data_IF_619527720055
#
_entry.id   IF_619527720055
#
_cell.length_a   1.000
_cell.length_b   1.000
_cell.length_c   1.000
_cell.angle_alpha   90.00
_cell.angle_beta   90.00
_cell.angle_gamma   90.00
#
_symmetry.space_group_name_H-M   'P 1'
#
loop_
_entity.id
_entity.type
_entity.pdbx_description
1 polymer ?
#
# COMPACT_ATOMS: atom_id res chain seq x y z
N UNK A 1 23.01 -42.36 50.77
CA UNK A 1 21.08 -42.45 50.28
C UNK A 1 21.40 -43.56 49.05
N UNK A 2 20.31 -44.09 49.10
CA UNK A 2 20.26 -45.78 48.48
C UNK A 2 18.71 -45.24 47.46
N UNK A 3 19.54 -46.16 46.35
CA UNK A 3 19.14 -45.96 44.87
C UNK A 3 16.83 -46.40 45.46
N UNK A 4 15.85 -45.99 44.86
CA UNK A 4 14.82 -46.53 45.02
C UNK A 4 14.64 -47.11 43.50
N UNK A 5 14.47 -48.43 43.91
CA UNK A 5 13.95 -49.41 42.98
C UNK A 5 12.82 -49.42 42.22
N UNK A 6 12.66 -49.37 40.86
CA UNK A 6 11.43 -49.88 39.70
C UNK A 6 10.62 -51.04 40.41
N UNK A 7 9.94 -50.99 40.80
CA UNK A 7 8.65 -52.10 41.06
C UNK A 7 7.75 -52.02 39.32
N UNK A 8 8.75 -53.61 39.10
CA UNK A 8 8.29 -53.95 37.74
C UNK A 8 6.87 -54.42 38.06
N UNK A 9 5.83 -54.18 36.76
CA UNK A 9 4.51 -54.75 36.50
C UNK A 9 4.30 -56.24 37.06
N UNK A 10 3.16 -56.34 37.20
CA UNK A 10 3.05 -58.40 37.49
C UNK A 10 2.64 -58.38 36.17
N UNK A 11 3.05 -59.54 35.27
CA UNK A 11 2.78 -60.03 34.49
C UNK A 11 1.22 -61.46 34.51
N UNK A 12 0.38 -61.12 33.96
CA UNK A 12 -0.87 -61.80 34.04
C UNK A 12 -2.61 -60.92 34.13
N UNK A 13 -2.62 -60.12 33.68
CA UNK A 13 -3.91 -59.67 32.83
C UNK A 13 -4.00 -60.56 31.75
N UNK A 14 -5.15 -60.97 31.84
CA UNK A 14 -6.00 -61.23 30.83
C UNK A 14 -6.88 -60.27 29.56
N UNK A 15 -6.09 -60.24 27.86
CA UNK A 15 -6.41 -59.42 27.02
C UNK A 15 -8.08 -60.27 26.68
N UNK A 16 -9.06 -59.76 27.29
CA UNK A 16 -10.46 -59.71 26.92
C UNK A 16 -11.40 -58.92 27.51
N UNK A 17 -11.01 -58.34 28.81
CA UNK A 17 -12.26 -57.38 29.14
C UNK A 17 -13.02 -56.15 28.91
N UNK A 18 -13.68 -56.17 29.02
CA UNK A 18 -14.54 -55.40 28.52
C UNK A 18 -13.95 -52.85 28.18
N UNK A 19 -12.43 -53.44 28.64
CA UNK A 19 -11.73 -52.48 29.21
C UNK A 19 -10.33 -52.77 28.08
N UNK A 20 -10.26 -53.78 27.33
CA UNK A 20 -9.47 -54.29 26.53
C UNK A 20 -9.75 -52.90 25.33
N UNK A 21 -7.94 -52.11 25.46
CA UNK A 21 -8.25 -51.55 24.55
C UNK A 21 -8.32 -52.08 22.91
N UNK A 22 -9.34 -51.66 22.13
CA UNK A 22 -10.07 -51.94 20.64
C UNK A 22 -8.74 -50.91 20.32
N UNK A 23 -8.49 -51.45 19.14
CA UNK A 23 -7.72 -50.88 18.54
C UNK A 23 -8.63 -49.73 17.44
N UNK A 24 -9.22 -48.98 17.77
CA UNK A 24 -9.66 -47.46 17.44
C UNK A 24 -8.56 -47.54 16.12
N UNK A 25 -8.93 -47.73 14.89
CA UNK A 25 -7.94 -46.43 13.66
C UNK A 25 -8.85 -45.28 13.89
N UNK A 26 -7.88 -44.55 14.07
CA UNK A 26 -8.24 -43.33 14.44
C UNK A 26 -8.93 -42.80 13.02
N UNK A 27 -9.79 -42.61 12.74
CA UNK A 27 -10.85 -42.19 11.46
C UNK A 27 -9.37 -41.20 10.74
N UNK A 28 -8.79 -40.90 9.48
CA UNK A 28 -7.89 -40.47 8.96
C UNK A 28 -8.68 -38.96 8.61
N UNK A 29 -9.54 -38.39 9.05
CA UNK A 29 -9.64 -36.99 8.90
C UNK A 29 -8.78 -36.22 8.45
N UNK A 30 -8.77 -36.12 6.78
CA UNK A 30 -8.06 -35.55 6.52
C UNK A 30 -9.28 -33.90 6.29
N UNK A 31 -8.83 -33.01 7.04
CA UNK A 31 -9.05 -31.95 7.01
C UNK A 31 -9.16 -31.28 5.42
N UNK A 32 -10.26 -31.60 4.54
CA UNK A 32 -9.38 -30.21 3.14
C UNK A 32 -9.18 -29.07 3.33
N UNK A 33 -8.44 -28.72 2.75
CA UNK A 33 -7.97 -27.62 2.61
C UNK A 33 -8.73 -26.70 2.81
N UNK A 34 -8.79 -25.59 3.40
CA UNK A 34 -9.31 -24.22 3.51
C UNK A 34 -9.45 -23.75 1.99
N UNK A 35 -10.99 -23.68 1.45
CA UNK A 35 -10.96 -23.23 -0.08
C UNK A 35 -12.00 -21.99 0.32
N UNK A 36 -12.16 -20.86 -0.77
CA UNK A 36 -13.17 -20.10 -0.82
C UNK A 36 -14.24 -20.59 -1.83
N UNK A 37 -15.22 -20.22 -1.30
CA UNK A 37 -16.50 -20.96 -2.10
C UNK A 37 -17.05 -19.65 -3.16
N UNK A 38 -16.60 -19.98 -4.34
CA UNK A 38 -16.50 -19.53 -5.81
C UNK A 38 -18.34 -18.61 -5.40
N UNK A 39 -19.08 -19.38 -4.96
CA UNK A 39 -20.28 -18.30 -4.98
C UNK A 39 -20.55 -16.92 -4.35
N UNK A 40 -19.62 -17.29 -2.85
CA UNK A 40 -19.63 -16.66 -2.18
C UNK A 40 -18.69 -15.45 -2.73
N UNK A 41 -17.28 -15.38 -3.20
CA UNK A 41 -17.14 -14.41 -4.01
C UNK A 41 -17.64 -13.79 -5.14
N UNK A 42 -18.45 -14.40 -6.22
CA UNK A 42 -19.34 -14.01 -7.62
C UNK A 42 -20.61 -13.23 -6.16
N UNK A 43 -20.79 -13.27 -5.41
CA UNK A 43 -21.63 -12.64 -4.02
C UNK A 43 -21.29 -11.29 -3.87
N UNK A 44 -19.89 -11.26 -3.43
CA UNK A 44 -18.93 -9.99 -2.75
C UNK A 44 -19.02 -8.67 -3.94
N UNK A 45 -18.44 -9.61 -5.29
CA UNK A 45 -18.03 -9.08 -6.60
C UNK A 45 -19.69 -7.96 -6.97
N UNK A 46 -20.87 -8.69 -6.82
CA UNK A 46 -21.80 -8.81 -7.17
C UNK A 46 -22.35 -7.29 -6.44
N UNK A 47 -22.13 -7.45 -4.98
CA UNK A 47 -22.14 -6.23 -3.70
C UNK A 47 -22.00 -4.92 -3.99
N UNK A 48 -20.52 -5.20 -4.64
CA UNK A 48 -19.28 -4.14 -5.20
C UNK A 48 -19.65 -3.32 -6.30
N UNK A 49 -20.68 -4.17 -7.48
CA UNK A 49 -21.25 -3.09 -8.26
C UNK A 49 -19.75 -3.47 -9.71
N UNK A 50 -19.07 -5.17 -9.38
CA UNK A 50 -18.06 -5.23 -10.40
C UNK A 50 -18.20 -6.73 -11.15
N UNK A 51 -19.45 -7.31 -10.81
CA UNK A 51 -20.13 -7.97 -11.71
C UNK A 51 -20.40 -7.64 -13.48
N UNK A 52 -19.68 -8.67 -14.11
CA UNK A 52 -19.02 -8.45 -15.13
C UNK A 52 -18.10 -7.52 -15.63
N UNK A 53 -17.28 -7.00 -14.77
CA UNK A 53 -16.44 -6.21 -14.66
C UNK A 53 -14.83 -7.11 -14.94
N UNK A 54 -15.19 -8.30 -14.40
CA UNK A 54 -14.10 -9.47 -14.36
C UNK A 54 -15.32 -10.59 -14.89
N UNK A 55 -14.05 -10.85 -16.01
CA UNK A 55 -14.56 -12.25 -17.08
C UNK A 55 -14.62 -13.68 -15.92
N UNK A 56 -15.02 -14.53 -16.59
CA UNK A 56 -14.89 -15.58 -16.05
C UNK A 56 -13.39 -16.36 -15.59
N UNK A 57 -12.43 -16.14 -16.33
CA UNK A 57 -10.87 -16.37 -15.88
C UNK A 57 -10.69 -15.90 -14.93
N UNK A 58 -10.91 -14.52 -15.41
CA UNK A 58 -9.88 -13.20 -13.74
C UNK A 58 -11.02 -13.65 -12.68
N UNK A 59 -12.51 -14.24 -12.56
CA UNK A 59 -12.87 -14.27 -11.71
C UNK A 59 -12.38 -16.02 -10.82
N UNK A 60 -11.55 -16.76 -11.50
CA UNK A 60 -11.12 -17.96 -11.08
C UNK A 60 -9.60 -17.52 -10.96
N UNK A 61 -8.82 -16.82 -11.58
CA UNK A 61 -7.73 -15.97 -10.92
C UNK A 61 -8.11 -15.37 -9.57
N UNK A 62 -8.78 -14.57 -9.11
CA UNK A 62 -9.39 -14.19 -8.05
C UNK A 62 -9.66 -15.16 -6.44
N UNK A 63 -9.96 -15.85 -7.41
CA UNK A 63 -10.46 -17.02 -5.99
C UNK A 63 -9.07 -18.03 -5.96
N UNK A 64 -8.37 -17.92 -6.75
CA UNK A 64 -6.97 -18.83 -6.61
C UNK A 64 -5.95 -17.83 -5.96
N UNK A 65 -5.61 -16.18 -5.84
CA UNK A 65 -5.13 -15.67 -5.05
C UNK A 65 -5.85 -15.32 -3.28
N UNK A 66 -7.21 -15.70 -3.66
CA UNK A 66 -7.81 -15.88 -2.10
C UNK A 66 -7.25 -17.43 -1.49
N UNK A 67 -7.35 -18.26 -2.47
CA UNK A 67 -7.20 -19.14 -1.32
C UNK A 67 -5.73 -19.49 -1.37
N UNK A 68 -4.60 -19.12 -2.03
CA UNK A 68 -2.90 -18.73 -1.67
C UNK A 68 -3.21 -18.13 -0.92
N UNK A 69 -3.75 -16.90 -0.09
CA UNK A 69 -3.31 -15.97 0.86
C UNK A 69 -4.20 -16.76 1.98
N UNK A 70 -5.62 -17.40 1.66
CA UNK A 70 -5.80 -17.55 3.39
C UNK A 70 -7.12 -16.98 3.83
N UNK A 71 -6.83 -15.89 3.51
CA UNK A 71 -7.65 -14.29 3.69
C UNK A 71 -8.95 -14.22 2.79
N UNK A 72 -10.03 -14.19 3.03
CA UNK A 72 -11.13 -14.25 2.64
C UNK A 72 -11.90 -13.11 3.04
N UNK A 73 -11.50 -12.38 3.33
CA UNK A 73 -11.99 -10.72 3.60
C UNK A 73 -12.50 -9.78 2.46
N UNK A 74 -13.48 -9.46 3.02
CA UNK A 74 -14.10 -8.50 2.19
C UNK A 74 -13.05 -7.12 1.22
N UNK A 75 -12.10 -7.12 1.99
CA UNK A 75 -11.04 -5.99 1.85
C UNK A 75 -9.63 -7.01 0.50
N UNK A 76 -9.33 -8.23 1.10
CA UNK A 76 -8.37 -8.81 0.33
C UNK A 76 -9.05 -9.27 -1.63
N UNK A 77 -10.73 -9.28 -1.21
CA UNK A 77 -11.55 -9.62 -2.25
C UNK A 77 -11.29 -8.48 -2.90
N UNK A 78 -11.45 -6.93 -2.81
CA UNK A 78 -11.39 -6.23 -3.48
C UNK A 78 -10.05 -5.48 -3.85
N UNK A 79 -9.22 -5.96 -2.84
CA UNK A 79 -7.52 -5.75 -3.44
C UNK A 79 -7.08 -6.82 -4.51
N UNK A 80 -7.61 -8.10 -4.49
CA UNK A 80 -7.11 -9.49 -5.87
C UNK A 80 -8.18 -8.90 -6.62
N UNK A 81 -9.51 -7.82 -6.78
CA UNK A 81 -10.37 -7.38 -7.88
C UNK A 81 -9.83 -6.25 -8.89
N UNK A 82 -9.04 -5.25 -7.80
CA UNK A 82 -8.01 -4.23 -8.25
C UNK A 82 -7.00 -4.26 -8.89
N UNK A 83 -5.89 -5.59 -8.72
CA UNK A 83 -4.82 -5.61 -8.99
C UNK A 83 -5.21 -6.39 -10.41
N UNK A 84 -6.29 -6.90 -10.59
CA UNK A 84 -7.02 -7.55 -11.92
C UNK A 84 -7.09 -6.95 -13.19
N UNK A 85 -7.93 -5.76 -12.19
CA UNK A 85 -8.44 -4.40 -13.23
C UNK A 85 -7.62 -3.68 -13.58
N UNK A 86 -6.89 -3.65 -12.67
CA UNK A 86 -5.71 -2.25 -12.67
C UNK A 86 -4.33 -2.99 -14.09
N UNK A 87 -4.30 -4.54 -13.95
CA UNK A 87 -3.01 -4.78 -14.89
C UNK A 87 -4.06 -5.35 -16.66
N UNK A 88 -5.70 -5.41 -16.76
CA UNK A 88 -5.88 -5.55 -17.42
C UNK A 88 -6.84 -4.83 -18.36
N UNK A 89 -7.18 -3.65 -17.56
CA UNK A 89 -7.90 -2.33 -17.81
C UNK A 89 -7.49 -0.90 -17.99
N UNK A 90 -6.08 -1.11 -16.94
CA UNK A 90 -5.68 0.01 -16.86
C UNK A 90 -6.44 0.94 -15.05
N UNK A 91 -7.50 0.43 -14.98
CA UNK A 91 -8.15 1.05 -13.74
C UNK A 91 -8.51 0.37 -12.87
N UNK A 92 -8.68 0.69 -11.31
CA UNK A 92 -9.19 0.31 -10.40
C UNK A 92 -10.80 -0.49 -10.28
N UNK A 93 -11.39 -1.29 -9.21
CA UNK A 93 -11.88 -1.79 -8.66
C UNK A 93 -12.74 -0.35 -8.09
N UNK A 94 -12.35 0.97 -7.53
CA UNK A 94 -13.16 1.93 -7.16
C UNK A 94 -13.16 3.17 -8.69
N UNK A 95 -12.83 2.56 -9.86
CA UNK A 95 -13.10 3.12 -11.55
C UNK A 95 -14.31 2.25 -11.92
N UNK A 96 -13.96 1.47 -11.48
CA UNK A 96 -14.80 0.25 -11.99
C UNK A 96 -16.53 0.63 -11.37
N UNK A 97 -16.34 0.85 -10.23
CA UNK A 97 -17.84 1.41 -9.21
C UNK A 97 -18.67 2.64 -9.78
N UNK A 98 -17.42 3.39 -10.07
CA UNK A 98 -18.28 4.68 -10.48
C UNK A 98 -18.72 4.71 -11.80
N UNK A 99 -17.42 3.93 -12.80
CA UNK A 99 -18.36 3.48 -14.04
C UNK A 99 -19.78 3.09 -14.45
N UNK A 100 -20.35 2.40 -13.41
CA UNK A 100 -21.28 1.61 -13.03
C UNK A 100 -22.17 2.30 -12.64
N UNK A 101 -22.19 3.38 -11.73
CA UNK A 101 -22.99 4.25 -11.04
C UNK A 101 -23.57 4.73 -12.39
N UNK A 102 -22.21 5.93 -13.34
CA UNK A 102 -22.41 6.71 -13.99
C UNK A 102 -23.68 6.11 -15.02
N UNK A 103 -22.71 4.47 -15.41
CA UNK A 103 -23.84 4.28 -16.42
C UNK A 103 -25.14 3.82 -16.35
N UNK A 104 -25.79 3.60 -14.89
CA UNK A 104 -26.84 3.55 -14.83
C UNK A 104 -27.65 4.69 -14.17
N UNK A 105 -27.09 5.81 -14.43
CA UNK A 105 -27.76 7.39 -14.01
C UNK A 105 -28.04 8.05 -15.32
N UNK A 106 -27.42 7.27 -16.58
CA UNK A 106 -27.16 7.65 -18.16
C UNK A 106 -28.47 6.99 -18.28
N UNK A 107 -28.57 5.72 -17.98
CA UNK A 107 -30.09 4.88 -18.48
C UNK A 107 -31.01 5.03 -18.07
N UNK A 108 -31.11 5.76 -17.02
CA UNK A 108 -32.21 6.20 -15.84
C UNK A 108 -32.70 7.69 -16.32
N UNK A 109 -31.65 8.28 -17.23
CA UNK A 109 -32.07 9.81 -17.37
C UNK A 109 -32.69 9.84 -18.86
N UNK A 110 -32.51 8.54 -19.73
CA UNK A 110 -32.89 8.20 -21.02
C UNK A 110 -31.71 8.30 -21.92
N UNK A 111 -30.39 8.42 -21.75
CA UNK A 111 -29.32 8.34 -22.48
C UNK A 111 -28.48 7.46 -22.71
N UNK A 112 -29.29 6.32 -23.02
CA UNK A 112 -28.84 5.39 -23.71
C UNK A 112 -27.64 4.89 -24.28
N UNK A 113 -27.32 5.75 -25.68
CA UNK A 113 -26.07 6.04 -26.33
C UNK A 113 -24.92 6.30 -25.80
N UNK A 114 -25.21 7.07 -24.72
CA UNK A 114 -23.57 7.50 -23.54
C UNK A 114 -23.39 6.61 -22.52
N UNK A 115 -24.48 5.79 -22.32
CA UNK A 115 -24.10 4.67 -21.19
C UNK A 115 -23.39 3.49 -22.01
N UNK A 116 -24.03 3.43 -23.28
CA UNK A 116 -23.53 2.06 -24.46
C UNK A 116 -21.93 3.00 -24.69
N UNK A 117 -21.87 4.15 -24.42
CA UNK A 117 -20.28 4.78 -25.18
C UNK A 117 -19.48 4.57 -24.04
N UNK A 118 -19.71 4.87 -22.70
CA UNK A 118 -18.85 4.69 -21.51
C UNK A 118 -18.72 3.34 -21.42
N UNK A 119 -19.88 2.33 -21.49
CA UNK A 119 -19.77 1.14 -21.42
C UNK A 119 -18.52 0.62 -21.94
N UNK A 120 -18.80 0.70 -23.46
CA UNK A 120 -17.24 0.43 -24.47
C UNK A 120 -15.94 0.66 -24.16
N UNK A 121 -15.97 2.10 -23.58
CA UNK A 121 -14.72 2.77 -23.41
C UNK A 121 -14.13 1.82 -22.01
N UNK A 122 -14.98 1.95 -20.92
CA UNK A 122 -14.94 0.96 -19.73
C UNK A 122 -14.29 -1.02 -19.97
N UNK A 123 -14.99 -1.31 -21.09
CA UNK A 123 -15.06 -2.61 -21.37
C UNK A 123 -13.65 -2.91 -22.79
N UNK A 124 -13.23 -1.71 -22.73
CA UNK A 124 -11.91 -1.81 -23.89
C UNK A 124 -11.06 -2.02 -23.02
N UNK A 125 -9.90 -3.22 -23.43
CA UNK A 125 -8.40 -3.47 -22.55
C UNK A 125 -7.87 -2.65 -23.43
N UNK A 126 -6.70 -1.79 -22.62
CA UNK A 126 -5.56 -1.20 -23.30
C UNK A 126 -4.90 -2.07 -24.87
N UNK A 127 -4.98 -3.45 -24.70
CA UNK A 127 -4.40 -4.92 -25.70
C UNK A 127 -5.27 -4.80 -27.16
N UNK A 128 -6.44 -4.48 -26.83
CA UNK A 128 -6.97 -4.44 -27.92
C UNK A 128 -7.01 -3.52 -29.25
N UNK A 129 -6.22 -2.37 -29.12
CA UNK A 129 -6.25 -1.57 -30.11
C UNK A 129 -5.13 -2.80 -31.21
N UNK A 130 -6.08 -2.74 -32.63
CA UNK A 130 -5.29 -3.02 -33.74
C UNK A 130 -4.19 -2.01 -34.13
N UNK A 131 -2.64 -2.69 -34.13
CA UNK A 131 -1.56 -2.14 -35.31
C UNK A 131 -2.02 -1.88 -36.49
N UNK A 132 -2.86 -1.11 -36.73
CA UNK A 132 -2.72 -0.87 -38.42
C UNK A 132 -3.19 0.97 -38.35
N UNK A 133 -2.05 1.24 -37.53
CA UNK A 133 -1.74 3.02 -38.36
C UNK A 133 0.06 2.88 -38.46
N UNK A 134 0.94 3.21 -39.23
CA UNK A 134 1.99 3.35 -39.22
C UNK A 134 2.53 4.62 -38.49
N UNK A 135 2.95 3.99 -37.12
CA UNK A 135 3.66 5.27 -36.45
C UNK A 135 4.85 4.72 -36.30
N UNK A 136 6.29 5.01 -37.08
CA UNK A 136 7.58 5.07 -36.62
C UNK A 136 7.91 4.50 -35.40
N UNK A 137 7.08 3.72 -34.29
CA UNK A 137 7.73 3.41 -33.07
C UNK A 137 9.24 2.09 -32.96
N UNK A 138 10.18 3.31 -32.37
CA UNK A 138 11.60 2.34 -32.20
C UNK A 138 11.10 0.72 -32.35
N UNK A 139 12.28 -0.07 -32.35
CA UNK A 139 11.95 -1.77 -32.01
C UNK A 139 11.80 -1.82 -30.63
N UNK A 140 11.38 -3.50 -30.37
CA UNK A 140 11.29 -3.42 -29.15
C UNK A 140 12.81 -4.15 -28.47
N UNK A 141 13.94 -4.28 -29.22
CA UNK A 141 15.07 -3.88 -29.39
C UNK A 141 15.57 -2.22 -28.70
N UNK A 142 15.21 -1.37 -29.40
CA UNK A 142 15.35 0.08 -29.15
C UNK A 142 14.95 0.66 -28.51
N UNK A 143 13.50 -0.27 -28.08
CA UNK A 143 12.83 0.06 -26.70
C UNK A 143 12.88 -0.09 -25.22
N UNK A 144 13.24 -1.22 -25.63
CA UNK A 144 14.53 -1.89 -24.26
C UNK A 144 15.69 -0.88 -24.11
N UNK A 145 16.44 -0.62 -25.23
CA UNK A 145 17.54 0.09 -24.75
C UNK A 145 17.48 1.84 -24.47
N UNK A 146 16.17 2.21 -24.52
CA UNK A 146 15.68 3.20 -24.68
C UNK A 146 15.13 3.55 -22.83
N UNK A 147 14.47 1.86 -22.52
CA UNK A 147 13.76 1.93 -20.83
C UNK A 147 14.82 1.33 -19.72
N UNK A 148 15.78 1.23 -20.15
CA UNK A 148 16.90 0.90 -19.77
C UNK A 148 17.60 1.94 -19.00
N UNK A 149 17.49 3.22 -19.79
CA UNK A 149 18.00 4.34 -19.49
C UNK A 149 16.65 5.07 -19.00
N UNK A 150 15.47 4.67 -18.29
CA UNK A 150 14.60 5.84 -18.14
C UNK A 150 14.06 5.82 -16.54
N UNK A 151 14.09 7.32 -16.19
CA UNK A 151 12.83 7.26 -14.84
C UNK A 151 12.06 9.07 -15.69
N UNK A 152 11.26 9.78 -15.17
CA UNK A 152 10.62 10.72 -15.57
C UNK A 152 11.13 12.10 -16.29
N UNK A 153 12.70 12.28 -16.17
CA UNK A 153 13.55 12.59 -17.19
C UNK A 153 13.75 11.54 -18.48
N UNK A 154 13.29 10.61 -18.01
CA UNK A 154 13.94 9.54 -18.48
C UNK A 154 15.45 9.39 -18.30
N UNK A 155 15.62 9.05 -16.71
CA UNK A 155 17.14 9.08 -16.53
C UNK A 155 16.92 7.59 -15.51
N UNK A 156 17.46 6.49 -15.60
CA UNK A 156 16.58 5.16 -15.17
C UNK A 156 17.41 4.94 -13.47
N UNK A 157 18.48 5.24 -13.15
CA UNK A 157 19.06 5.11 -12.19
C UNK A 157 18.93 6.19 -11.16
N UNK A 158 18.72 5.89 -9.77
CA UNK A 158 17.85 6.85 -9.13
C UNK A 158 19.10 7.88 -8.70
N UNK A 159 18.96 9.29 -8.58
CA UNK A 159 19.59 10.31 -8.76
C UNK A 159 20.04 10.32 -6.84
N UNK A 160 21.48 10.89 -7.30
CA UNK A 160 22.53 10.70 -6.05
C UNK A 160 22.09 12.23 -5.37
N UNK A 161 22.37 12.22 -3.85
CA UNK A 161 21.99 13.25 -3.51
C UNK A 161 22.71 14.28 -3.70
N UNK A 162 23.93 14.09 -4.18
CA UNK A 162 25.03 15.34 -4.59
C UNK A 162 24.69 15.94 -6.31
N UNK A 163 23.40 15.41 -6.85
CA UNK A 163 23.14 16.28 -8.10
C UNK A 163 23.08 17.63 -8.47
N UNK A 164 23.73 18.47 -8.45
CA UNK A 164 23.11 19.57 -8.91
C UNK A 164 21.50 20.14 -9.18
N UNK A 165 21.09 19.63 -9.80
CA UNK A 165 19.63 19.35 -9.97
C UNK A 165 18.81 19.45 -8.76
N UNK A 166 19.02 18.41 -8.12
CA UNK A 166 18.40 17.74 -6.59
C UNK A 166 18.63 19.12 -5.49
N UNK A 167 19.82 19.75 -5.60
CA UNK A 167 20.44 20.59 -4.76
C UNK A 167 19.80 22.08 -5.06
N UNK A 168 19.41 22.00 -6.61
CA UNK A 168 18.69 23.61 -7.08
C UNK A 168 17.12 23.20 -6.70
N UNK A 169 16.86 22.07 -6.26
CA UNK A 169 15.37 21.70 -5.85
C UNK A 169 14.63 20.93 -6.66
N UNK A 170 14.77 20.80 -7.52
CA UNK A 170 14.22 19.75 -8.76
C UNK A 170 13.73 18.21 -7.91
N UNK A 171 12.76 18.21 -8.38
CA UNK A 171 11.96 17.28 -7.91
C UNK A 171 12.26 15.68 -9.04
N UNK A 172 12.52 14.45 -8.54
CA UNK A 172 12.64 13.26 -8.95
C UNK A 172 11.84 12.00 -8.14
N UNK A 173 11.68 10.92 -9.43
CA UNK A 173 11.24 9.67 -8.58
C UNK A 173 11.92 8.78 -7.79
N UNK A 174 12.95 8.98 -7.82
CA UNK A 174 14.40 8.17 -7.16
C UNK A 174 14.98 9.35 -6.52
N UNK A 175 15.65 8.45 -5.59
CA UNK A 175 16.94 9.36 -4.91
C UNK A 175 17.53 8.87 -4.27
N UNK A 176 18.97 8.16 -4.23
CA UNK A 176 19.72 7.91 -3.73
C UNK A 176 20.70 8.73 -2.62
N UNK A 177 20.84 8.50 -1.16
CA UNK A 177 21.37 8.78 -0.36
C UNK A 177 22.90 8.32 -0.33
N UNK A 178 23.61 9.26 0.75
CA UNK A 178 25.22 8.88 1.00
C UNK A 178 25.21 7.37 1.38
N UNK A 179 24.61 6.83 2.14
CA UNK A 179 24.63 5.64 2.48
C UNK A 179 23.99 4.68 1.13
N UNK A 180 23.59 4.76 0.81
CA UNK A 180 23.22 4.08 -0.77
C UNK A 180 21.51 3.86 -0.25
N UNK A 181 21.05 4.09 0.69
CA UNK A 181 19.49 4.42 0.54
C UNK A 181 18.74 4.86 -0.81
N UNK A 182 18.07 3.86 -1.18
CA UNK A 182 16.97 4.59 -2.19
C UNK A 182 15.32 4.85 -1.75
N UNK A 183 15.32 6.53 -2.19
CA UNK A 183 14.40 7.22 -1.78
C UNK A 183 13.20 7.36 -3.23
N UNK A 184 11.78 6.63 -2.80
CA UNK A 184 11.00 6.27 -4.00
C UNK A 184 10.08 7.39 -3.90
N UNK A 185 9.52 8.32 -4.70
CA UNK A 185 8.93 9.32 -4.56
C UNK A 185 7.65 8.99 -4.22
N UNK A 186 6.59 9.39 -3.35
CA UNK A 186 4.65 9.48 -3.53
C UNK A 186 4.67 9.80 -4.56
N UNK A 187 2.98 8.82 -5.54
CA UNK A 187 2.80 9.46 -6.46
C UNK A 187 1.89 8.45 -6.72
N UNK A 188 0.84 8.84 -7.63
CA UNK A 188 -0.54 7.89 -7.99
C UNK A 188 0.47 6.20 -8.40
N UNK A 189 -0.06 5.35 -7.88
CA UNK A 189 0.36 4.39 -7.89
C UNK A 189 1.45 3.30 -7.43
N UNK A 190 2.10 4.50 -6.65
CA UNK A 190 3.43 4.19 -6.03
C UNK A 190 2.85 4.31 -4.15
N UNK A 191 2.82 3.04 -3.90
CA UNK A 191 2.76 2.86 -2.42
C UNK A 191 3.64 3.00 -1.87
N UNK A 192 3.96 3.43 0.11
CA UNK A 192 4.69 2.75 0.46
C UNK A 192 4.76 1.34 1.37
N UNK A 193 5.60 0.45 1.20
CA UNK A 193 5.53 -0.69 1.77
C UNK A 193 5.38 -0.88 3.27
N UNK A 194 6.44 -0.99 3.80
CA UNK A 194 7.10 -0.88 5.06
C UNK A 194 8.46 0.06 5.58
N UNK A 195 8.48 1.38 5.43
CA UNK A 195 9.51 2.16 5.42
C UNK A 195 10.23 2.20 6.90
N UNK A 196 11.57 2.19 6.61
CA UNK A 196 12.80 2.33 7.25
C UNK A 196 13.23 4.07 7.96
N UNK A 197 12.47 4.96 6.60
CA UNK A 197 12.90 6.45 6.58
C UNK A 197 11.79 7.00 6.07
N UNK A 198 11.84 8.32 5.74
CA UNK A 198 10.86 9.22 4.73
C UNK A 198 11.60 10.25 4.68
N UNK A 199 11.73 10.41 3.51
CA UNK A 199 12.69 11.95 2.89
C UNK A 199 11.29 13.02 2.31
N UNK A 200 11.66 14.15 3.35
CA UNK A 200 10.56 15.36 2.64
C UNK A 200 11.30 16.02 2.11
N UNK A 201 10.82 16.68 0.90
CA UNK A 201 11.52 17.85 -0.14
C UNK A 201 10.52 18.90 0.21
N UNK A 202 10.81 20.33 0.17
CA UNK A 202 9.97 21.15 0.23
C UNK A 202 10.14 21.92 -0.51
N UNK A 203 9.18 23.30 -1.52
CA UNK A 203 9.70 24.07 -2.55
C UNK A 203 10.35 25.24 -2.42
N UNK A 204 10.93 25.18 -1.49
CA UNK A 204 11.89 25.76 -1.19
C UNK A 204 12.75 25.64 -0.15
N UNK A 205 14.07 25.87 -0.56
CA UNK A 205 14.98 25.73 0.97
C UNK A 205 15.01 26.28 2.24
N UNK A 206 14.93 25.24 3.42
CA UNK A 206 14.35 25.11 4.51
C UNK A 206 15.64 26.00 5.24
N UNK A 207 15.17 26.95 6.20
CA UNK A 207 16.07 27.34 7.59
C UNK A 207 16.73 25.31 8.39
N UNK A 208 17.35 25.94 9.25
CA UNK A 208 17.18 24.67 10.26
C UNK A 208 16.25 24.87 11.46
N UNK A 209 15.73 26.42 11.70
CA UNK A 209 14.28 25.95 12.63
C UNK A 209 12.99 25.92 11.79
N UNK A 210 12.91 26.01 10.47
CA UNK A 210 11.99 25.91 10.07
C UNK A 210 12.35 24.35 9.85
N UNK A 211 13.16 23.56 9.25
CA UNK A 211 13.02 22.03 9.12
C UNK A 211 13.10 21.17 10.11
N UNK A 212 13.52 21.69 11.92
CA UNK A 212 12.90 21.39 13.27
C UNK A 212 11.84 21.23 13.11
N UNK A 213 10.89 22.56 13.10
CA UNK A 213 9.57 22.86 13.19
C UNK A 213 8.81 21.80 12.33
N UNK A 214 9.55 21.41 11.08
CA UNK A 214 8.63 20.28 10.04
C UNK A 214 8.39 19.23 10.48
N UNK A 215 10.18 18.43 11.38
CA UNK A 215 10.40 17.00 11.09
C UNK A 215 9.52 17.43 12.67
N UNK A 216 8.93 17.98 13.53
CA UNK A 216 8.12 18.11 14.56
C UNK A 216 6.83 17.69 14.25
N UNK A 217 5.69 18.36 13.04
CA UNK A 217 5.15 18.68 12.75
C UNK A 217 4.91 16.95 11.63
N UNK A 218 6.07 16.48 11.46
CA UNK A 218 6.01 15.49 10.47
C UNK A 218 5.55 14.19 11.55
N UNK A 219 6.43 14.04 12.56
CA UNK A 219 6.54 13.28 13.98
C UNK A 219 5.08 13.04 14.79
N UNK A 220 4.64 14.85 14.67
CA UNK A 220 3.40 14.60 15.68
C UNK A 220 2.27 14.06 14.57
N UNK A 221 2.87 14.22 13.45
CA UNK A 221 1.08 13.01 12.54
C UNK A 221 1.91 11.99 12.27
N UNK A 222 2.61 11.76 12.05
CA UNK A 222 2.72 10.31 12.23
C UNK A 222 2.92 9.16 13.76
N UNK A 223 2.96 10.18 14.90
CA UNK A 223 2.99 9.39 16.09
C UNK A 223 0.60 9.66 16.39
N UNK A 224 0.31 10.14 15.52
CA UNK A 224 -1.43 10.25 15.61
C UNK A 224 -1.97 9.46 15.25
N UNK A 225 -1.17 8.98 13.64
CA UNK A 225 -1.88 8.04 12.93
C UNK A 225 -1.02 6.97 12.80
N UNK A 226 0.31 6.51 12.43
CA UNK A 226 0.99 5.56 12.32
C UNK A 226 1.32 4.74 13.29
N UNK A 227 1.07 5.62 14.63
CA UNK A 227 1.25 5.13 16.10
C UNK A 227 2.65 3.74 16.31
N UNK A 228 3.16 4.10 15.73
CA UNK A 228 5.48 3.76 15.43
C UNK A 228 5.67 4.00 17.04
N UNK A 229 7.17 3.96 16.63
CA UNK A 229 8.27 4.34 17.34
C UNK A 229 8.23 5.97 17.19
N UNK A 230 9.31 6.72 18.41
CA UNK A 230 9.44 8.12 17.75
C UNK A 230 10.13 8.43 17.20
N UNK A 231 9.87 8.76 15.90
CA UNK A 231 10.77 9.51 14.73
C UNK A 231 12.03 9.82 15.15
N UNK A 232 13.58 9.42 14.99
CA UNK A 232 14.23 9.91 15.07
C UNK A 232 14.80 11.43 14.74
N UNK A 233 15.71 12.09 15.17
CA UNK A 233 16.56 13.75 14.76
C UNK A 233 16.50 13.75 13.44
N UNK A 234 15.88 14.80 12.68
CA UNK A 234 15.57 15.23 11.18
C UNK A 234 17.65 15.32 10.72
N UNK A 235 17.73 14.53 9.74
CA UNK A 235 19.22 14.47 8.99
C UNK A 235 18.80 15.84 7.78
N UNK A 236 19.93 16.54 7.37
CA UNK A 236 19.56 17.17 6.22
C UNK A 236 20.17 16.27 5.18
N UNK A 237 19.83 16.08 4.14
CA UNK A 237 20.22 15.97 2.83
C UNK A 237 20.70 16.73 1.51
N UNK A 238 19.55 17.77 1.59
CA UNK A 238 20.04 18.59 0.73
C UNK A 238 19.17 20.23 1.38
N UNK A 239 19.53 21.47 0.59
CA UNK A 239 19.03 22.47 1.36
C UNK A 239 17.39 22.63 1.01
N UNK A 240 16.92 21.70 0.27
CA UNK A 240 15.52 21.63 0.22
C UNK A 240 14.79 20.69 1.26
N UNK A 241 15.69 19.52 1.65
CA UNK A 241 14.64 18.42 2.11
C UNK A 241 15.83 17.31 3.59
N UNK A 242 14.91 16.90 3.83
CA UNK A 242 15.77 16.19 5.16
C UNK A 242 14.62 14.78 5.48
N UNK A 243 15.77 13.70 6.09
CA UNK A 243 15.38 12.83 6.12
C UNK A 243 15.04 12.63 7.69
N UNK A 244 13.88 11.68 7.94
CA UNK A 244 13.53 10.91 9.26
C UNK A 244 13.11 9.78 9.00
N UNK A 245 14.44 8.88 10.32
CA UNK A 245 14.16 7.43 10.77
C UNK A 245 12.83 7.30 10.62
N UNK A 246 12.09 6.13 10.44
CA UNK A 246 10.49 6.01 10.38
C UNK A 246 9.90 4.78 10.17
N UNK A 247 10.66 3.75 11.20
CA UNK A 247 10.64 2.47 11.66
C UNK A 247 9.14 2.04 11.61
N UNK A 248 8.83 1.76 10.47
CA UNK A 248 7.13 0.71 10.61
C UNK A 248 7.07 0.30 10.72
N UNK A 249 7.77 -1.11 10.71
CA UNK A 249 7.88 -2.47 11.33
C UNK A 249 7.45 -2.49 12.64
N UNK A 250 7.74 -1.84 13.37
CA UNK A 250 7.27 -1.14 15.02
C UNK A 250 5.75 -0.79 15.34
N UNK A 251 5.22 -0.82 14.13
CA UNK A 251 3.75 0.10 14.49
C UNK A 251 3.07 -0.60 15.27
N UNK A 252 1.89 -0.30 16.15
CA UNK A 252 1.02 -0.75 16.56
C UNK A 252 -0.31 -1.17 15.92
N UNK A 253 -0.53 -0.51 14.59
CA UNK A 253 -1.66 -0.34 13.98
C UNK A 253 -1.74 -1.80 13.35
N UNK A 254 -2.81 -1.89 13.09
CA UNK A 254 -3.39 -3.27 12.09
C UNK A 254 -3.62 -2.98 10.76
N UNK A 255 -3.70 -1.72 10.48
CA UNK A 255 -3.74 -1.33 8.68
C UNK A 255 -2.78 -0.34 8.75
N UNK A 256 -1.24 -0.49 8.50
CA UNK A 256 -0.42 0.58 8.28
C UNK A 256 -0.94 1.35 7.04
N UNK A 257 -1.45 0.73 5.94
CA UNK A 257 -1.58 1.48 4.71
C UNK A 257 -2.71 2.83 5.18
N UNK A 258 -3.68 2.54 5.66
CA UNK A 258 -4.60 3.37 6.39
C UNK A 258 -4.18 4.40 7.28
N UNK A 259 -2.53 3.92 8.04
CA UNK A 259 -2.24 5.16 9.02
C UNK A 259 -1.43 6.07 8.09
N UNK A 260 -0.94 5.23 6.74
CA UNK A 260 -0.13 6.39 5.43
C UNK A 260 -0.65 7.36 4.93
N UNK A 261 -1.96 6.83 4.62
CA UNK A 261 -3.08 7.69 3.76
C UNK A 261 -3.68 8.73 4.40
N UNK A 262 -3.63 8.32 5.57
CA UNK A 262 -4.02 9.21 7.12
C UNK A 262 -2.74 10.21 7.54
N UNK A 263 -1.58 9.63 7.33
CA UNK A 263 -0.31 10.32 7.68
C UNK A 263 0.07 11.47 6.12
N UNK A 264 -0.29 11.12 5.12
CA UNK A 264 -0.29 11.87 3.98
C UNK A 264 -1.62 13.00 3.88
N UNK A 265 -2.86 12.39 3.95
CA UNK A 265 -3.93 13.62 3.81
C UNK A 265 -3.71 14.60 5.59
N UNK A 266 -3.35 14.50 6.29
CA UNK A 266 -2.96 15.36 7.57
C UNK A 266 -1.90 16.18 7.59
N UNK A 267 -0.94 15.75 6.80
CA UNK A 267 0.19 16.53 7.07
C UNK A 267 0.48 18.01 6.15
N UNK A 268 -0.31 17.86 5.17
CA UNK A 268 -0.50 19.32 4.52
C UNK A 268 -1.37 19.99 5.57
N UNK A 269 -1.97 19.40 6.01
CA UNK A 269 -3.26 20.66 7.36
C UNK A 269 -2.62 20.81 8.41
N UNK A 270 -1.81 20.09 9.03
CA UNK A 270 -0.56 20.33 9.71
C UNK A 270 0.44 21.04 9.72
N UNK A 271 0.76 21.00 8.35
CA UNK A 271 2.22 22.01 7.88
C UNK A 271 1.65 23.30 8.35
N UNK A 272 0.16 23.58 7.11
CA UNK A 272 -0.53 25.32 7.13
C UNK A 272 -0.90 25.50 8.77
N UNK A 273 -1.76 24.79 9.10
CA UNK A 273 -2.77 24.96 10.56
C UNK A 273 -2.01 25.19 12.07
N UNK A 274 -1.27 23.72 11.68
CA UNK A 274 0.08 23.74 13.10
C UNK A 274 -1.35 22.34 13.44
N UNK A 275 -0.72 21.88 14.87
CA UNK A 275 -1.02 20.85 15.67
C UNK A 275 -2.36 21.51 16.37
N UNK A 276 -3.25 20.42 15.97
CA UNK A 276 -4.53 20.47 17.13
C UNK A 276 -4.51 21.32 18.05
N UNK A 277 -5.60 22.01 18.28
CA UNK A 277 -4.73 23.17 19.58
C UNK A 277 -5.86 22.31 21.03
N UNK A 278 -4.85 22.24 22.06
CA UNK A 278 -4.72 21.23 23.03
C UNK A 278 -5.84 21.29 24.19
N UNK A 279 -6.79 20.66 24.19
CA UNK A 279 -8.65 21.12 24.69
C UNK A 279 -8.10 20.50 26.12
N UNK A 280 -7.48 19.88 26.62
CA UNK A 280 -6.72 19.38 28.44
C UNK A 280 -5.38 19.79 28.42
N UNK A 281 -4.82 20.17 29.83
CA UNK A 281 -3.86 20.55 30.51
C UNK A 281 -2.73 18.89 30.42
N UNK A 282 -3.06 18.12 29.70
CA UNK A 282 -2.54 16.72 30.20
C UNK A 282 -0.63 16.89 29.46
N UNK A 283 -0.41 17.56 28.31
CA UNK A 283 0.77 17.55 27.64
C UNK A 283 1.23 19.45 27.62
N UNK A 284 0.56 20.13 28.19
CA UNK A 284 0.52 21.69 27.95
C UNK A 284 -0.61 22.41 28.36
N UNK A 285 -0.51 23.62 27.84
CA UNK A 285 -1.75 24.40 28.31
C UNK A 285 -3.16 24.52 27.71
N UNK A 286 -4.08 24.47 28.02
CA UNK A 286 -5.34 24.23 27.14
C UNK A 286 -5.50 25.48 26.12
N UNK A 287 -5.85 25.46 25.15
CA UNK A 287 -6.11 26.47 24.39
C UNK A 287 -4.46 26.99 23.13
N UNK A 288 -3.57 26.02 23.84
CA UNK A 288 -2.01 26.10 22.72
C UNK A 288 -2.17 25.21 21.81
N UNK A 289 -1.12 25.01 20.83
CA UNK A 289 -0.90 24.13 20.28
C UNK A 289 0.78 23.01 20.56
N UNK A 290 0.57 21.99 19.95
CA UNK A 290 1.72 21.27 20.37
C UNK A 290 3.21 21.45 19.74
N UNK A 291 2.80 21.61 18.36
CA UNK A 291 3.62 22.63 17.73
C UNK A 291 2.81 23.24 16.88
N UNK A 292 3.90 23.99 16.26
CA UNK A 292 2.79 25.87 15.32
C UNK A 292 2.82 25.64 13.99
N UNK A 293 1.78 25.80 13.08
CA UNK A 293 1.92 25.71 11.53
C UNK A 293 3.27 26.77 10.93
N UNK A 294 3.34 26.58 10.19
CA UNK A 294 4.28 27.78 9.21
C UNK A 294 3.52 28.95 8.98
N UNK A 295 2.15 28.31 8.26
CA UNK A 295 0.84 29.64 7.98
C UNK A 295 1.39 29.68 6.07
N UNK A 296 2.03 29.45 5.67
CA UNK A 296 2.99 29.72 4.41
C UNK A 296 1.85 28.66 3.28
N UNK A 297 1.44 29.61 2.88
CA UNK A 297 0.01 28.60 1.42
C UNK A 297 1.63 28.30 0.44
N UNK A 298 2.26 28.62 0.28
CA UNK A 298 3.64 28.57 -0.86
C UNK A 298 4.57 27.50 -0.80
N UNK A 299 4.45 27.45 0.97
CA UNK A 299 5.13 26.31 1.28
C UNK A 299 4.43 24.99 1.04
N UNK A 300 4.77 24.36 -0.10
CA UNK A 300 4.40 22.88 -0.52
C UNK A 300 5.60 21.74 -0.34
N UNK A 301 5.36 20.62 -0.75
CA UNK A 301 6.05 19.11 -0.17
C UNK A 301 6.11 17.62 -1.01
N UNK A 302 6.95 17.30 -1.11
CA UNK A 302 7.28 15.78 -1.53
C UNK A 302 7.50 15.04 -0.73
N UNK A 303 6.77 14.00 -0.86
CA UNK A 303 7.04 12.78 0.34
C UNK A 303 7.62 11.71 -0.55
N UNK A 304 9.05 10.94 0.24
CA UNK A 304 9.58 9.97 -0.56
C UNK A 304 9.76 8.42 0.58
N UNK A 305 9.84 7.55 0.33
CA UNK A 305 9.85 6.56 0.89
C UNK A 305 10.77 5.40 0.72
N UNK A 306 11.62 4.77 1.78
CA UNK A 306 12.92 3.97 1.23
C UNK A 306 12.47 2.58 1.20
N UNK A 307 10.96 2.26 1.34
CA UNK A 307 10.30 0.79 0.94
C UNK A 307 9.31 1.19 0.03
N UNK A 308 8.54 0.66 -0.93
CA UNK A 308 7.40 0.77 -1.73
C UNK A 308 6.87 -0.34 -2.48
N UNK A 309 5.94 -0.55 -2.46
CA UNK A 309 4.86 -1.42 -3.24
C UNK A 309 4.62 -0.86 -4.96
N UNK A 310 5.49 -1.32 -5.84
CA UNK A 310 5.24 -0.76 -7.23
C UNK A 310 4.54 -1.76 -7.58
N UNK A 311 2.88 -1.99 -8.11
CA UNK A 311 2.57 -3.43 -8.89
C UNK A 311 2.63 -3.41 -10.48
N UNK A 312 3.82 -2.14 -11.15
CA UNK A 312 4.16 -2.03 -12.22
C UNK A 312 5.21 -3.10 -12.72
N UNK A 313 5.94 -3.51 -11.74
CA UNK A 313 7.23 -4.37 -11.29
C UNK A 313 7.24 -5.88 -10.85
#
# INVERSE_FOLDING_TARGET
MTPLIQKRQPEGIPTGGQFAGTEHSEPNITLARLAVNPAYVRGRLRAYGLNGRLSVDQTEELIDVLNAGLDFSDRSIEEAADRILHRDRGYGASDARTVTVLEQELREAGRIEEANALARVAAASPMDYPNEAESTFATEEELAELASRLLPDGIETPVPVSDPRLQSGQVFDKVIDEDGTVFHRRRPGVFAGTPYAMRIQASRPLSEDERNQFASLVGYTYASTIRGESLGDAHPDTPYSFIVAADMTKTRRDDLGQGLDEFETNLPENLQEGTRIRTTNRTGPIGTQAVEGFHDPDLTFEIYYDDIFDPGV
#
